data_IF_996211396078
#
_entry.id   IF_996211396078
#
_cell.length_a   1.000
_cell.length_b   1.000
_cell.length_c   1.000
_cell.angle_alpha   90.00
_cell.angle_beta   90.00
_cell.angle_gamma   90.00
#
_symmetry.space_group_name_H-M   'P 1'
#
loop_
_entity.id
_entity.type
_entity.pdbx_description
1 polymer ?
#
# COMPACT_ATOMS: atom_id res chain seq x y z
N UNK A 1 35.87 31.76 -63.99
CA UNK A 1 34.67 32.34 -63.61
C UNK A 1 33.80 31.24 -63.10
N UNK A 2 33.75 30.87 -61.76
CA UNK A 2 32.62 29.82 -61.49
C UNK A 2 32.39 30.35 -59.90
N UNK A 3 31.16 30.92 -59.93
CA UNK A 3 30.97 31.65 -58.61
C UNK A 3 30.91 30.55 -57.17
N UNK A 4 31.29 30.52 -56.26
CA UNK A 4 30.92 29.57 -55.13
C UNK A 4 30.31 30.49 -53.84
N UNK A 5 28.56 30.44 -54.33
CA UNK A 5 28.14 30.81 -53.48
C UNK A 5 27.84 30.00 -52.07
N UNK A 6 27.85 30.33 -50.77
CA UNK A 6 27.89 29.65 -49.63
C UNK A 6 26.40 29.86 -49.34
N UNK A 7 25.57 28.74 -49.35
CA UNK A 7 24.60 28.82 -49.00
C UNK A 7 24.43 28.88 -47.37
N UNK A 8 24.02 29.92 -47.01
CA UNK A 8 23.86 29.67 -45.10
C UNK A 8 22.26 29.01 -44.80
N UNK A 9 22.96 27.77 -44.48
CA UNK A 9 21.72 27.02 -43.69
C UNK A 9 21.47 28.15 -42.19
N UNK A 10 20.53 29.05 -42.54
CA UNK A 10 19.83 28.99 -41.49
C UNK A 10 19.19 28.49 -40.28
N UNK A 11 19.47 27.72 -39.80
CA UNK A 11 19.59 26.57 -39.00
C UNK A 11 19.26 27.47 -37.36
N UNK A 12 18.13 28.50 -36.79
CA UNK A 12 18.07 29.02 -35.70
C UNK A 12 18.46 27.74 -35.16
N UNK A 13 19.73 27.80 -34.03
CA UNK A 13 20.13 27.08 -32.55
C UNK A 13 18.85 27.13 -31.65
N UNK A 14 17.92 26.44 -31.46
CA UNK A 14 16.96 26.45 -30.63
C UNK A 14 18.08 26.58 -29.06
N UNK A 15 18.16 28.00 -28.37
CA UNK A 15 18.50 28.08 -27.35
C UNK A 15 18.25 27.41 -26.55
N UNK A 16 18.29 26.69 -25.61
CA UNK A 16 17.58 26.10 -24.25
C UNK A 16 17.68 26.74 -23.03
N UNK A 17 17.18 27.46 -22.55
CA UNK A 17 17.29 28.23 -21.11
C UNK A 17 17.92 27.47 -20.21
N UNK A 18 18.88 27.62 -19.33
CA UNK A 18 19.44 27.10 -18.24
C UNK A 18 18.77 26.46 -17.26
N UNK A 19 17.53 27.01 -16.78
CA UNK A 19 16.55 26.55 -16.23
C UNK A 19 15.62 24.89 -17.14
N UNK A 20 15.32 25.32 -17.80
CA UNK A 20 15.05 23.96 -19.04
C UNK A 20 16.39 22.90 -18.74
N UNK A 21 17.26 23.05 -18.86
CA UNK A 21 18.52 22.27 -18.97
C UNK A 21 18.18 21.35 -17.46
N UNK A 22 17.96 21.70 -16.43
CA UNK A 22 18.57 21.72 -15.40
C UNK A 22 17.29 21.10 -14.66
N UNK A 23 15.43 21.58 -15.69
CA UNK A 23 14.57 20.70 -15.09
C UNK A 23 14.67 19.59 -16.24
N UNK A 24 15.14 19.07 -17.07
CA UNK A 24 15.32 18.10 -18.23
C UNK A 24 16.66 17.26 -17.46
N UNK A 25 17.22 17.86 -16.71
CA UNK A 25 18.37 16.99 -15.90
C UNK A 25 17.95 16.29 -15.16
N UNK A 26 16.47 16.71 -14.35
CA UNK A 26 16.21 16.42 -13.16
C UNK A 26 15.03 14.98 -13.67
N UNK A 27 14.87 15.24 -14.30
CA UNK A 27 13.50 14.43 -14.59
C UNK A 27 14.46 13.44 -15.83
N UNK A 28 15.31 13.42 -16.40
CA UNK A 28 16.70 11.77 -16.58
C UNK A 28 16.79 11.15 -15.43
N UNK A 29 16.95 12.05 -14.31
CA UNK A 29 17.75 11.97 -13.27
C UNK A 29 16.41 10.34 -12.54
N UNK A 30 15.37 11.40 -12.39
CA UNK A 30 14.00 10.47 -11.91
C UNK A 30 13.73 8.98 -12.70
N UNK A 31 14.03 9.19 -14.20
CA UNK A 31 13.62 7.47 -14.92
C UNK A 31 15.14 6.58 -14.79
N UNK A 32 16.63 7.32 -14.52
CA UNK A 32 17.39 6.33 -14.20
C UNK A 32 17.41 6.24 -13.15
N UNK A 33 16.53 6.43 -11.32
CA UNK A 33 16.35 5.66 -10.34
C UNK A 33 15.35 4.93 -10.61
N UNK A 34 14.10 5.15 -11.37
CA UNK A 34 13.23 4.43 -11.60
C UNK A 34 14.01 3.10 -12.10
N UNK A 35 14.30 2.99 -13.09
CA UNK A 35 15.18 1.84 -14.27
C UNK A 35 15.93 1.29 -12.90
N UNK A 36 17.08 2.12 -12.26
CA UNK A 36 18.15 1.45 -11.87
C UNK A 36 17.19 0.49 -9.92
N UNK A 37 15.63 0.77 -10.11
CA UNK A 37 14.94 -0.02 -9.29
C UNK A 37 14.32 -1.02 -9.96
N UNK A 38 14.51 -1.10 -11.54
CA UNK A 38 13.22 -1.96 -12.45
C UNK A 38 12.05 -1.86 -12.71
N UNK A 39 11.62 -0.28 -12.08
CA UNK A 39 10.33 0.31 -12.31
C UNK A 39 10.24 1.33 -13.34
N UNK A 40 8.94 1.64 -13.78
CA UNK A 40 9.20 2.80 -14.94
C UNK A 40 8.54 4.13 -14.25
N UNK A 41 9.22 5.25 -15.23
CA UNK A 41 8.87 6.34 -15.60
C UNK A 41 7.97 6.77 -16.45
N UNK A 42 7.28 7.37 -16.26
CA UNK A 42 6.00 8.28 -17.38
C UNK A 42 6.22 10.01 -17.17
N UNK A 43 6.90 10.70 -18.44
CA UNK A 43 6.36 12.01 -18.33
C UNK A 43 5.71 12.26 -18.87
N UNK A 44 4.63 13.62 -17.86
CA UNK A 44 3.87 14.15 -18.38
C UNK A 44 4.38 15.90 -19.20
N UNK A 45 3.68 15.60 -20.05
CA UNK A 45 3.94 16.70 -21.18
C UNK A 45 4.07 17.91 -20.55
N UNK A 46 4.41 18.87 -20.70
CA UNK A 46 4.65 20.34 -20.31
C UNK A 46 3.31 20.94 -20.85
N UNK A 47 2.34 20.43 -22.28
CA UNK A 47 1.18 21.04 -22.01
C UNK A 47 -0.46 20.66 -21.40
N UNK A 48 0.27 19.60 -21.24
CA UNK A 48 -0.73 18.80 -19.28
C UNK A 48 -0.44 19.16 -18.05
N UNK A 49 0.63 19.75 -18.11
CA UNK A 49 1.04 20.69 -16.90
C UNK A 49 -0.33 21.34 -15.41
N UNK A 50 -0.88 20.38 -15.22
CA UNK A 50 -1.60 21.31 -14.09
C UNK A 50 -1.26 20.69 -12.65
N UNK A 51 0.48 20.63 -12.68
CA UNK A 51 1.01 20.67 -11.38
C UNK A 51 1.51 19.10 -11.33
N UNK A 52 1.74 18.20 -12.24
CA UNK A 52 2.09 17.16 -12.43
C UNK A 52 3.58 16.50 -13.25
N UNK A 53 4.90 16.42 -12.76
CA UNK A 53 5.49 16.11 -14.06
C UNK A 53 5.90 14.50 -14.66
N UNK A 54 4.96 13.57 -14.15
CA UNK A 54 5.31 12.47 -14.14
C UNK A 54 4.40 11.27 -13.22
N UNK A 55 4.73 10.10 -13.72
CA UNK A 55 4.03 9.46 -13.08
C UNK A 55 5.12 7.93 -12.60
N UNK A 56 5.54 7.17 -11.73
CA UNK A 56 5.87 6.28 -11.52
C UNK A 56 5.22 5.14 -11.45
N UNK A 57 5.55 4.15 -12.02
CA UNK A 57 5.11 2.66 -11.91
C UNK A 57 5.63 1.53 -11.05
N UNK A 58 5.60 1.19 -9.88
CA UNK A 58 6.17 0.18 -9.32
C UNK A 58 5.81 -1.65 -10.11
N UNK A 59 7.26 -1.79 -9.82
CA UNK A 59 7.73 -3.21 -10.55
C UNK A 59 8.45 -4.44 -9.77
N UNK A 60 7.75 -5.46 -9.64
CA UNK A 60 8.41 -6.64 -8.93
C UNK A 60 9.27 -7.37 -9.27
N UNK A 61 10.48 -7.50 -9.32
CA UNK A 61 11.42 -8.73 -10.21
C UNK A 61 10.87 -10.25 -9.96
N UNK A 62 10.00 -10.42 -10.95
CA UNK A 62 10.34 -11.86 -10.65
C UNK A 62 11.17 -12.99 -11.30
N UNK A 63 12.25 -14.00 -10.63
CA UNK A 63 13.15 -14.46 -11.12
C UNK A 63 12.29 -16.26 -11.59
N UNK A 64 12.89 -16.54 -12.84
CA UNK A 64 12.61 -17.45 -13.44
C UNK A 64 13.07 -18.86 -12.49
N UNK A 65 12.09 -19.60 -12.19
CA UNK A 65 12.65 -20.60 -11.09
C UNK A 65 13.39 -21.25 -11.63
N UNK A 66 13.03 -22.12 -12.90
CA UNK A 66 13.72 -23.23 -13.62
C UNK A 66 15.00 -22.63 -14.74
N UNK A 67 15.45 -21.10 -14.59
CA UNK A 67 16.77 -20.60 -15.01
C UNK A 67 16.91 -19.07 -14.13
N UNK A 68 17.17 -20.09 -12.97
CA UNK A 68 17.65 -18.10 -11.48
C UNK A 68 19.04 -18.09 -12.21
N UNK A 69 20.05 -17.84 -12.84
CA UNK A 69 20.81 -17.45 -13.47
C UNK A 69 20.97 -16.97 -14.72
N UNK A 70 19.51 -17.30 -14.93
CA UNK A 70 19.72 -16.41 -17.01
C UNK A 70 18.67 -15.19 -16.46
N UNK A 71 19.08 -13.87 -16.70
CA UNK A 71 19.09 -12.74 -16.22
C UNK A 71 18.16 -12.20 -17.25
N UNK A 72 18.23 -12.74 -18.32
CA UNK A 72 17.38 -12.42 -19.94
C UNK A 72 15.67 -12.64 -19.48
N UNK A 73 15.82 -13.95 -18.77
CA UNK A 73 13.91 -15.08 -18.29
C UNK A 73 13.73 -14.24 -17.26
N UNK A 74 14.38 -13.25 -16.51
CA UNK A 74 13.82 -12.00 -15.50
C UNK A 74 12.88 -12.09 -16.12
N UNK A 75 11.63 -11.17 -15.37
CA UNK A 75 10.76 -10.00 -15.12
C UNK A 75 10.37 -9.14 -14.75
N UNK A 76 9.94 -8.00 -15.46
CA UNK A 76 9.50 -6.81 -14.08
C UNK A 76 7.83 -6.56 -14.32
N UNK A 77 7.15 -7.56 -13.64
CA UNK A 77 5.72 -7.37 -13.42
C UNK A 77 5.41 -5.95 -12.80
N UNK A 78 4.04 -5.35 -13.47
CA UNK A 78 3.97 -4.34 -12.99
C UNK A 78 2.96 -4.66 -11.68
N UNK A 79 2.81 -3.62 -10.38
CA UNK A 79 2.47 -4.36 -9.63
C UNK A 79 1.30 -3.35 -8.77
N UNK A 80 0.75 -2.98 -9.65
CA UNK A 80 -0.76 -1.98 -9.65
C UNK A 80 -0.37 -0.49 -8.79
N UNK A 81 1.07 -0.57 -8.61
CA UNK A 81 1.34 0.69 -7.95
C UNK A 81 1.76 2.09 -8.54
N UNK A 82 0.94 3.11 -8.42
CA UNK A 82 1.18 4.52 -9.22
C UNK A 82 1.64 5.18 -8.32
N UNK A 83 2.51 6.41 -9.11
CA UNK A 83 2.49 7.40 -7.50
C UNK A 83 2.77 8.41 -8.92
N UNK A 84 1.89 9.56 -8.54
CA UNK A 84 2.30 10.54 -9.22
C UNK A 84 3.23 11.36 -8.49
N UNK A 85 4.11 12.23 -9.64
CA UNK A 85 5.24 13.00 -9.26
C UNK A 85 5.35 14.88 -9.61
N UNK A 86 5.31 15.47 -8.59
CA UNK A 86 6.40 17.26 -9.24
C UNK A 86 7.25 16.82 -8.85
N UNK A 87 8.32 17.15 -10.11
CA UNK A 87 9.89 17.41 -9.92
C UNK A 87 10.15 18.63 -9.28
N UNK A 88 10.68 18.72 -8.74
CA UNK A 88 11.43 20.36 -8.33
C UNK A 88 13.14 20.50 -8.44
N UNK A 89 14.14 21.39 -8.91
CA UNK A 89 15.15 21.18 -8.69
C UNK A 89 15.58 22.70 -8.73
N UNK A 90 16.86 23.06 -8.44
CA UNK A 90 17.62 24.12 -8.45
C UNK A 90 17.32 24.83 -6.78
N UNK A 91 18.12 25.17 -6.70
CA UNK A 91 18.35 26.58 -5.76
C UNK A 91 17.44 27.60 -5.32
N UNK A 92 16.64 28.15 -6.06
CA UNK A 92 16.36 29.13 -6.24
C UNK A 92 14.61 28.31 -5.18
N UNK A 93 14.22 27.20 -5.51
CA UNK A 93 13.31 26.56 -4.92
C UNK A 93 13.61 26.15 -3.45
N UNK A 94 14.82 26.66 -2.91
CA UNK A 94 14.63 26.40 -1.34
C UNK A 94 14.46 27.45 -0.59
N UNK A 95 14.06 27.53 0.72
CA UNK A 95 13.67 28.37 1.27
C UNK A 95 14.48 28.33 2.26
N UNK A 96 14.51 27.19 3.11
CA UNK A 96 15.92 26.96 4.76
C UNK A 96 16.05 25.57 3.90
N UNK A 97 17.40 25.40 4.86
CA UNK A 97 18.04 24.04 4.81
C UNK A 97 18.21 24.25 6.38
N UNK A 98 17.73 22.78 6.82
CA UNK A 98 17.97 22.17 8.50
C UNK A 98 18.97 21.28 8.12
N UNK A 99 19.09 20.51 9.37
CA UNK A 99 20.16 19.59 9.33
C UNK A 99 19.49 18.31 8.66
N UNK A 100 18.59 18.09 8.66
CA UNK A 100 17.93 17.01 8.07
C UNK A 100 16.67 17.02 7.30
N UNK A 101 16.64 18.73 7.12
CA UNK A 101 15.08 18.57 6.57
C UNK A 101 15.74 19.44 4.96
N UNK A 102 15.22 20.25 3.99
CA UNK A 102 14.88 20.98 3.07
C UNK A 102 13.32 21.52 3.56
N UNK A 103 13.66 23.21 3.13
CA UNK A 103 11.99 23.57 3.29
C UNK A 103 12.22 23.90 1.58
N UNK A 104 11.07 23.48 0.73
CA UNK A 104 11.09 23.88 -0.47
C UNK A 104 9.76 24.78 -0.74
N UNK A 105 9.39 25.69 -1.71
CA UNK A 105 8.79 26.90 -2.05
C UNK A 105 7.78 26.21 -3.08
N UNK A 106 6.84 26.15 -3.59
CA UNK A 106 6.07 26.06 -4.56
C UNK A 106 5.30 27.37 -4.76
N UNK A 107 5.82 27.66 -6.39
CA UNK A 107 4.10 28.39 -7.04
C UNK A 107 2.97 28.03 -6.64
N UNK A 108 2.25 29.13 -6.07
CA UNK A 108 0.69 29.29 -5.91
C UNK A 108 0.15 27.34 -5.63
N UNK A 109 1.31 27.39 -4.40
CA UNK A 109 1.04 25.72 -3.61
C UNK A 109 -0.25 26.01 -2.78
N UNK A 110 -1.32 26.80 -2.99
CA UNK A 110 -2.82 26.05 -2.12
C UNK A 110 -3.74 25.71 -3.22
N UNK A 111 -3.60 26.13 -4.43
CA UNK A 111 -4.37 25.91 -5.76
C UNK A 111 -3.50 24.35 -5.99
N UNK A 112 -2.45 24.09 -5.78
CA UNK A 112 -1.92 23.03 -6.57
C UNK A 112 -1.81 21.78 -5.27
N UNK A 113 -2.01 22.21 -3.96
CA UNK A 113 -2.73 21.14 -3.07
C UNK A 113 -4.44 21.11 -3.13
N UNK A 114 -4.35 21.64 -3.84
CA UNK A 114 -6.08 21.31 -3.49
C UNK A 114 -6.20 20.02 -4.53
N UNK A 115 -5.27 20.60 -5.84
CA UNK A 115 -5.46 19.57 -7.08
C UNK A 115 -4.66 18.06 -6.69
N UNK A 116 -3.39 18.14 -6.00
CA UNK A 116 -3.30 16.76 -5.33
C UNK A 116 -3.50 16.05 -4.07
N UNK A 117 -4.60 16.62 -3.59
CA UNK A 117 -5.19 16.63 -2.83
C UNK A 117 -6.84 15.61 -3.12
N UNK A 118 -7.18 16.02 -4.13
CA UNK A 118 -8.30 15.62 -5.06
C UNK A 118 -7.38 14.37 -5.89
N UNK A 119 -6.43 14.45 -6.14
CA UNK A 119 -5.72 13.02 -6.76
C UNK A 119 -5.98 11.53 -6.00
N UNK A 120 -7.01 10.41 -6.85
CA UNK A 120 -7.05 8.91 -6.06
C UNK A 120 -5.55 8.72 -5.96
N UNK A 121 -4.38 8.86 -6.68
CA UNK A 121 -3.09 8.75 -6.46
C UNK A 121 -2.42 9.26 -5.33
N UNK A 122 -1.26 8.51 -4.76
CA UNK A 122 -0.67 9.36 -4.40
C UNK A 122 0.58 9.92 -5.04
N UNK A 123 0.78 11.42 -3.99
CA UNK A 123 1.34 12.62 -5.17
C UNK A 123 2.60 12.48 -3.79
N UNK A 124 3.20 12.33 -4.75
CA UNK A 124 5.52 12.68 -3.67
C UNK A 124 6.05 14.18 -4.83
N UNK A 125 6.08 15.04 -3.98
CA UNK A 125 7.34 15.57 -4.52
C UNK A 125 8.47 15.26 -4.50
N UNK A 126 9.29 15.36 -5.56
CA UNK A 126 10.80 14.98 -5.71
C UNK A 126 11.52 16.22 -6.09
N UNK A 127 12.05 16.20 -4.70
CA UNK A 127 13.44 17.89 -4.92
C UNK A 127 14.71 16.80 -5.39
N UNK A 128 15.17 17.51 -6.59
CA UNK A 128 16.14 16.68 -7.44
C UNK A 128 17.41 18.38 -6.84
N UNK A 129 18.64 17.51 -6.23
CA UNK A 129 19.58 18.81 -5.80
C UNK A 129 20.74 18.72 -7.30
N UNK A 130 20.53 19.87 -7.25
CA UNK A 130 21.52 20.39 -8.42
C UNK A 130 22.69 20.10 -8.74
N UNK A 131 22.95 19.74 -9.98
CA UNK A 131 24.64 19.40 -9.84
C UNK A 131 25.60 20.58 -10.13
N UNK A 132 26.84 20.75 -9.72
CA UNK A 132 27.92 21.17 -10.11
C UNK A 132 27.93 21.41 -11.70
N UNK A 133 28.30 22.60 -12.29
CA UNK A 133 28.72 22.23 -14.07
C UNK A 133 29.39 21.49 -14.79
N UNK A 134 28.87 20.53 -14.70
CA UNK A 134 29.86 19.14 -15.83
C UNK A 134 29.39 17.89 -14.94
N UNK A 135 29.36 18.04 -14.29
CA UNK A 135 28.88 16.99 -12.93
C UNK A 135 26.75 16.25 -13.46
N UNK A 136 26.78 14.95 -13.08
CA UNK A 136 25.65 14.61 -13.26
C UNK A 136 25.11 14.44 -11.35
N UNK A 137 23.51 14.86 -11.80
CA UNK A 137 22.40 14.65 -10.64
C UNK A 137 22.87 13.44 -9.96
N UNK A 138 23.28 13.26 -8.86
CA UNK A 138 23.55 11.71 -7.73
C UNK A 138 22.62 12.21 -6.44
N UNK A 139 21.74 13.17 -6.26
CA UNK A 139 21.09 12.96 -4.77
C UNK A 139 19.67 13.88 -5.08
N UNK A 140 18.64 13.22 -4.86
CA UNK A 140 17.26 13.76 -4.35
C UNK A 140 16.79 12.91 -3.38
N UNK A 141 15.81 14.04 -2.94
CA UNK A 141 14.85 13.40 -1.93
C UNK A 141 13.29 13.65 -2.16
N UNK A 142 12.37 13.24 -1.45
CA UNK A 142 10.95 12.92 -1.22
C UNK A 142 10.17 13.85 -0.14
N UNK A 143 8.66 14.06 -1.26
CA UNK A 143 7.52 14.42 0.56
C UNK A 143 6.64 13.79 -0.21
N UNK A 144 5.14 13.64 0.84
CA UNK A 144 4.27 12.69 0.37
C UNK A 144 3.38 14.21 0.32
N UNK A 145 2.85 14.57 -0.67
CA UNK A 145 2.04 16.07 -0.81
C UNK A 145 0.84 15.76 -0.33
N UNK A 146 0.37 14.38 0.62
CA UNK A 146 -1.05 14.45 0.94
C UNK A 146 -1.36 14.23 2.23
N UNK A 147 0.03 14.57 3.15
CA UNK A 147 0.49 14.43 4.54
C UNK A 147 0.27 16.06 4.98
N UNK A 148 -0.56 15.94 5.43
CA UNK A 148 -0.66 17.27 6.09
C UNK A 148 1.06 18.01 7.10
N UNK A 149 1.31 17.12 7.75
CA UNK A 149 2.60 17.46 7.94
C UNK A 149 3.82 17.91 6.91
N UNK A 150 3.40 17.44 5.95
CA UNK A 150 4.65 17.73 5.04
C UNK A 150 4.68 19.38 4.64
N UNK A 151 3.70 20.22 4.98
CA UNK A 151 3.13 21.51 4.67
C UNK A 151 3.93 22.47 6.19
N UNK A 152 4.29 23.46 6.15
CA UNK A 152 4.75 24.38 7.22
C UNK A 152 3.86 25.67 7.19
N UNK A 153 3.12 26.15 8.49
CA UNK A 153 2.38 27.02 8.28
C UNK A 153 3.21 28.74 7.18
N UNK A 154 4.19 28.53 6.24
CA UNK A 154 4.78 29.63 5.77
C UNK A 154 4.34 29.35 4.15
N UNK A 155 4.02 27.98 4.07
CA UNK A 155 3.15 27.60 2.95
C UNK A 155 4.31 27.27 2.03
N UNK A 156 5.14 26.45 2.85
CA UNK A 156 6.15 25.12 2.47
C UNK A 156 6.11 24.15 2.45
N UNK A 157 6.90 23.05 1.53
CA UNK A 157 6.95 21.69 1.77
C UNK A 157 8.61 21.23 2.35
N UNK A 158 8.32 20.71 3.53
CA UNK A 158 9.55 20.12 4.08
C UNK A 158 9.42 19.09 3.44
N UNK A 159 10.73 18.66 2.95
CA UNK A 159 11.42 17.51 2.48
C UNK A 159 12.65 16.77 3.58
N UNK A 160 12.39 16.04 3.83
CA UNK A 160 13.32 15.43 5.04
C UNK A 160 14.32 14.55 4.28
N UNK A 161 15.64 14.78 4.59
CA UNK A 161 16.61 14.25 4.16
C UNK A 161 16.63 12.74 4.12
N UNK A 162 16.18 12.10 5.01
CA UNK A 162 15.89 10.50 5.34
C UNK A 162 15.07 9.83 4.48
N UNK A 163 14.56 10.35 3.75
CA UNK A 163 13.66 10.09 2.34
C UNK A 163 14.55 10.42 0.95
N UNK A 164 15.43 9.55 1.07
CA UNK A 164 16.08 9.65 -0.22
C UNK A 164 15.32 8.76 -1.45
N UNK A 165 15.54 9.33 -2.55
CA UNK A 165 15.35 9.08 -3.51
C UNK A 165 16.64 8.94 -4.73
N UNK A 166 17.29 7.40 -4.57
CA UNK A 166 18.36 7.39 -5.02
C UNK A 166 18.40 5.87 -5.58
N UNK A 167 19.22 5.63 -6.32
CA UNK A 167 19.53 4.06 -7.33
C UNK A 167 19.49 2.84 -5.85
N UNK A 168 20.41 3.79 -4.52
CA UNK A 168 20.35 2.19 -3.70
C UNK A 168 19.21 1.16 -3.04
N UNK A 169 19.27 0.34 -2.89
CA UNK A 169 17.96 -0.83 -2.62
C UNK A 169 16.90 -0.21 -1.68
N UNK A 170 17.79 0.40 -0.33
CA UNK A 170 16.90 0.63 0.87
C UNK A 170 16.13 2.21 0.50
N UNK A 171 16.52 2.50 -0.67
CA UNK A 171 15.38 4.26 -1.10
C UNK A 171 14.50 3.24 -1.56
N UNK A 172 14.19 2.22 -2.11
CA UNK A 172 13.12 1.59 -2.78
C UNK A 172 11.69 1.50 -1.79
N UNK A 173 11.73 0.89 -0.29
CA UNK A 173 10.59 0.66 0.33
C UNK A 173 9.93 1.57 1.34
N UNK A 174 11.03 2.64 1.41
CA UNK A 174 9.99 3.91 1.79
C UNK A 174 9.34 4.92 0.88
N UNK A 175 9.66 4.61 -0.34
CA UNK A 175 8.81 5.41 -1.61
C UNK A 175 7.71 4.63 -2.07
N UNK A 176 8.04 3.24 -1.95
CA UNK A 176 7.13 2.41 -2.75
C UNK A 176 5.80 2.39 -1.39
N UNK A 177 5.91 2.58 -0.31
CA UNK A 177 5.29 2.67 0.90
C UNK A 177 4.05 3.14 0.60
N UNK A 178 4.04 4.72 -0.38
CA UNK A 178 3.08 5.41 -0.23
C UNK A 178 2.19 5.02 -1.65
N UNK A 179 2.27 3.79 -2.42
CA UNK A 179 1.67 3.40 -3.13
C UNK A 179 0.98 1.94 -2.41
N UNK A 180 1.15 1.44 -1.34
CA UNK A 180 0.53 0.40 -0.59
C UNK A 180 -0.77 0.45 -0.24
N UNK A 181 -1.70 0.80 -0.68
CA UNK A 181 -2.75 0.60 -0.42
C UNK A 181 -3.23 0.51 -2.31
N UNK A 182 -2.70 1.05 -2.90
CA UNK A 182 -2.69 -0.24 -4.78
C UNK A 182 -2.81 -0.99 -5.13
N UNK A 183 -1.08 -1.47 -4.60
CA UNK A 183 -0.79 -2.86 -4.36
C UNK A 183 -1.88 -4.18 -4.07
N UNK A 184 -2.46 -3.53 -3.03
CA UNK A 184 -3.49 -4.57 -2.56
C UNK A 184 -4.61 -4.75 -3.22
N UNK A 185 -4.91 -3.59 -3.63
CA UNK A 185 -6.20 -2.99 -4.07
C UNK A 185 -6.56 -4.13 -5.27
N UNK A 186 -5.59 -3.98 -6.25
CA UNK A 186 -5.14 -4.41 -7.74
C UNK A 186 -5.09 -6.11 -7.97
N UNK A 187 -4.77 -6.46 -6.45
CA UNK A 187 -4.46 -8.31 -6.29
C UNK A 187 -6.29 -8.82 -5.58
N UNK A 188 -6.68 -7.77 -5.29
CA UNK A 188 -7.83 -8.18 -4.31
C UNK A 188 -8.91 -8.86 -5.36
N UNK A 189 -9.42 -10.10 -4.76
CA UNK A 189 -10.96 -10.12 -5.31
C UNK A 189 -12.11 -9.03 -4.96
N UNK A 190 -12.43 -8.87 -6.35
CA UNK A 190 -13.48 -7.87 -6.15
C UNK A 190 -14.77 -8.49 -5.80
N UNK A 191 -15.76 -7.95 -4.37
CA UNK A 191 -16.74 -8.43 -3.92
C UNK A 191 -18.17 -7.51 -4.12
N UNK A 192 -19.13 -7.62 -4.89
CA UNK A 192 -20.10 -6.30 -5.33
C UNK A 192 -21.61 -7.24 -4.15
N UNK A 193 -21.25 -5.58 -3.06
CA UNK A 193 -22.57 -5.86 -2.44
C UNK A 193 -24.36 -5.42 -2.60
N UNK A 194 -24.38 -5.34 -3.59
CA UNK A 194 -25.48 -5.26 -4.22
C UNK A 194 -26.16 -6.26 -4.72
N UNK A 195 -24.94 -7.49 -4.97
CA UNK A 195 -25.84 -8.67 -5.64
C UNK A 195 -26.13 -9.35 -3.92
N UNK A 196 -27.16 -10.63 -4.23
CA UNK A 196 -28.16 -11.29 -2.93
C UNK A 196 -26.76 -12.25 -2.63
N UNK A 197 -26.61 -12.41 -1.46
CA UNK A 197 -26.25 -13.76 -0.63
C UNK A 197 -26.76 -14.76 -0.07
N UNK A 198 -26.28 -15.63 1.03
CA UNK A 198 -26.81 -16.56 1.36
C UNK A 198 -27.29 -15.34 3.17
N UNK A 199 -26.56 -14.98 3.16
CA UNK A 199 -26.60 -13.49 4.34
C UNK A 199 -27.61 -12.03 3.47
N UNK A 200 -28.07 -11.84 4.74
CA UNK A 200 -28.17 -10.21 4.46
C UNK A 200 -26.94 -9.42 4.01
N UNK A 201 -26.87 -9.10 3.03
CA UNK A 201 -25.81 -8.04 2.42
C UNK A 201 -25.86 -6.16 3.53
N UNK A 202 -26.83 -6.11 4.47
CA UNK A 202 -26.99 -4.92 4.88
C UNK A 202 -27.25 -5.20 6.55
N UNK A 203 -26.50 -4.37 7.51
CA UNK A 203 -27.79 -4.11 8.31
C UNK A 203 -28.45 -3.66 8.54
N UNK A 204 -29.81 -4.25 8.59
CA UNK A 204 -31.08 -3.72 7.74
C UNK A 204 -31.51 -2.97 9.27
N UNK A 205 -31.42 -1.70 9.17
CA UNK A 205 -32.78 -1.15 10.18
C UNK A 205 -32.48 0.18 10.87
N UNK A 206 -33.21 1.36 10.00
CA UNK A 206 -33.22 2.48 10.21
C UNK A 206 -33.91 2.71 12.29
N UNK A 207 -35.26 1.90 12.07
CA UNK A 207 -35.89 2.16 13.16
C UNK A 207 -35.01 1.08 14.54
N UNK A 208 -33.85 0.61 14.23
CA UNK A 208 -32.93 -0.51 15.27
C UNK A 208 -31.71 0.09 16.01
N UNK A 209 -31.13 0.76 17.08
CA UNK A 209 -29.92 0.93 17.22
C UNK A 209 -28.80 0.55 16.53
N UNK A 210 -27.73 0.51 16.17
CA UNK A 210 -27.14 0.07 14.95
C UNK A 210 -26.40 -0.85 16.14
N UNK A 211 -26.33 -1.27 16.95
CA UNK A 211 -25.40 -2.59 18.03
C UNK A 211 -26.23 -3.39 18.08
N UNK A 212 -27.68 -3.23 18.38
CA UNK A 212 -28.93 -4.35 18.13
C UNK A 212 -28.57 -5.05 16.80
N UNK A 213 -29.20 -4.64 16.25
CA UNK A 213 -29.41 -4.47 14.15
C UNK A 213 -27.58 -5.27 14.26
N UNK A 214 -26.49 -5.07 14.46
CA UNK A 214 -25.40 -5.64 14.44
C UNK A 214 -25.17 -7.08 15.30
N UNK A 215 -26.26 -6.97 16.25
CA UNK A 215 -26.17 -8.50 17.08
C UNK A 215 -26.76 -9.49 16.44
N UNK A 216 -28.06 -8.90 15.96
CA UNK A 216 -28.97 -9.93 15.61
C UNK A 216 -28.12 -10.83 14.12
N UNK A 217 -27.87 -9.71 13.25
CA UNK A 217 -26.79 -10.04 12.09
C UNK A 217 -26.19 -11.21 12.75
N UNK A 218 -24.93 -10.87 13.83
CA UNK A 218 -24.10 -11.46 14.47
C UNK A 218 -24.48 -12.84 14.78
N UNK A 219 -25.66 -13.14 15.33
CA UNK A 219 -26.51 -14.30 15.57
C UNK A 219 -26.76 -15.04 14.47
N UNK A 220 -27.25 -14.40 13.86
CA UNK A 220 -27.61 -15.50 12.32
C UNK A 220 -26.38 -15.84 11.25
N UNK A 221 -25.54 -14.74 11.45
CA UNK A 221 -24.23 -15.71 10.72
C UNK A 221 -23.85 -16.62 11.55
N UNK A 222 -23.45 -16.76 13.25
CA UNK A 222 -23.55 -17.51 13.99
C UNK A 222 -24.19 -19.17 13.34
N UNK A 223 -25.35 -18.63 13.08
CA UNK A 223 -26.55 -20.03 13.44
C UNK A 223 -25.94 -20.88 11.69
N UNK A 224 -26.01 -19.46 11.05
CA UNK A 224 -25.41 -20.55 9.49
C UNK A 224 -24.04 -21.27 9.27
N UNK A 225 -22.76 -20.62 10.30
CA UNK A 225 -21.63 -21.02 9.81
C UNK A 225 -21.20 -20.08 9.09
N UNK A 226 -19.64 -20.27 9.07
CA UNK A 226 -18.53 -19.61 8.26
C UNK A 226 -17.65 -20.77 7.57
N UNK A 227 -17.31 -20.83 6.03
CA UNK A 227 -16.38 -21.74 5.37
C UNK A 227 -15.61 -20.86 4.51
N UNK A 228 -14.20 -20.92 4.92
CA UNK A 228 -13.50 -20.29 3.99
C UNK A 228 -12.57 -20.82 2.95
N UNK A 229 -12.80 -20.70 1.30
CA UNK A 229 -12.16 -21.93 0.68
C UNK A 229 -10.53 -23.00 1.09
N UNK A 230 -10.10 -21.95 1.49
CA UNK A 230 -8.71 -22.75 1.29
C UNK A 230 -8.75 -22.86 3.01
N UNK A 231 -9.12 -22.19 4.38
CA UNK A 231 -8.83 -22.26 5.24
C UNK A 231 -9.78 -23.18 6.67
N UNK A 232 -10.80 -23.45 5.50
CA UNK A 232 -11.77 -24.33 5.90
C UNK A 232 -12.79 -23.67 6.93
N UNK A 233 -13.05 -24.13 8.29
CA UNK A 233 -14.44 -23.67 8.89
C UNK A 233 -14.03 -22.72 9.47
N UNK A 234 -14.69 -21.39 9.68
CA UNK A 234 -14.05 -20.17 10.51
C UNK A 234 -15.01 -20.28 11.41
N UNK A 235 -15.32 -19.78 12.80
CA UNK A 235 -16.03 -19.99 13.67
C UNK A 235 -16.39 -18.57 14.21
N UNK A 236 -17.32 -18.67 13.75
CA UNK A 236 -18.58 -17.64 14.59
C UNK A 236 -18.85 -17.56 15.77
N UNK A 237 -18.17 -16.54 16.92
CA UNK A 237 -18.37 -17.02 18.37
C UNK A 237 -18.12 -15.28 19.11
N UNK A 238 -18.02 -15.79 20.51
CA UNK A 238 -18.07 -14.41 21.61
C UNK A 238 -16.83 -13.88 21.45
N UNK A 239 -15.87 -14.74 20.72
CA UNK A 239 -14.51 -14.31 20.62
C UNK A 239 -14.36 -13.15 19.87
N UNK A 240 -14.40 -13.07 18.55
CA UNK A 240 -14.76 -11.81 17.84
C UNK A 240 -16.06 -11.05 18.13
N UNK A 241 -17.06 -11.42 18.99
CA UNK A 241 -18.15 -10.03 19.31
C UNK A 241 -16.93 -9.02 20.25
N UNK A 242 -16.96 -10.19 21.42
CA UNK A 242 -15.97 -9.38 22.69
C UNK A 242 -14.94 -8.10 21.89
N UNK A 243 -13.77 -9.03 21.10
CA UNK A 243 -13.06 -8.35 20.37
C UNK A 243 -13.51 -7.06 19.57
N UNK A 244 -14.25 -7.05 18.42
CA UNK A 244 -15.36 -5.99 18.04
C UNK A 244 -15.60 -4.59 19.30
N UNK A 245 -16.19 -5.34 20.18
CA UNK A 245 -17.02 -4.17 21.11
C UNK A 245 -16.40 -3.82 22.59
N UNK A 246 -14.75 -4.24 22.65
CA UNK A 246 -14.06 -3.93 23.65
C UNK A 246 -13.98 -2.86 24.22
N UNK A 247 -14.12 -2.68 25.27
CA UNK A 247 -14.30 -1.79 26.30
C UNK A 247 -13.60 -0.03 25.68
N UNK A 248 -12.25 -0.69 25.60
CA UNK A 248 -11.02 0.00 24.69
C UNK A 248 -11.11 0.40 23.83
N UNK A 249 -11.71 0.06 23.16
CA UNK A 249 -12.34 0.47 21.56
C UNK A 249 -12.94 1.66 21.54
N UNK A 250 -12.23 2.58 20.47
CA UNK A 250 -13.10 4.02 20.16
C UNK A 250 -14.32 3.20 19.41
N UNK A 251 -15.94 4.89 19.72
CA UNK A 251 -17.18 4.01 19.69
C UNK A 251 -16.89 3.99 17.83
N UNK A 252 -16.56 4.96 17.23
CA UNK A 252 -16.10 5.33 15.39
C UNK A 252 -15.78 3.84 15.16
N UNK A 253 -15.14 3.53 15.25
CA UNK A 253 -14.31 1.49 15.38
C UNK A 253 -15.15 0.43 15.44
N UNK A 254 -15.93 0.63 16.66
CA UNK A 254 -16.88 -0.31 16.57
C UNK A 254 -18.39 0.00 15.72
N UNK A 255 -18.15 0.84 15.56
CA UNK A 255 -19.81 1.34 14.65
C UNK A 255 -19.18 1.23 13.05
N UNK A 256 -18.14 1.16 13.13
CA UNK A 256 -17.28 0.56 11.30
C UNK A 256 -17.34 -0.51 11.14
N UNK A 257 -16.94 -1.26 12.67
CA UNK A 257 -16.92 -3.18 12.16
C UNK A 257 -18.37 -3.52 12.63
N UNK A 258 -19.40 -3.00 13.07
CA UNK A 258 -20.46 -3.57 13.10
C UNK A 258 -21.38 -3.41 11.67
N UNK A 259 -21.18 -2.14 10.57
CA UNK A 259 -21.89 -1.80 9.39
C UNK A 259 -20.46 -2.65 8.32
N UNK A 260 -19.79 -3.50 8.87
CA UNK A 260 -18.78 -4.57 7.88
C UNK A 260 -18.69 -5.92 7.70
N UNK A 261 -20.01 -6.06 9.04
CA UNK A 261 -20.00 -7.60 9.30
C UNK A 261 -20.70 -8.64 8.13
N UNK A 262 -21.52 -7.76 7.48
CA UNK A 262 -22.14 -8.39 6.20
C UNK A 262 -21.36 -8.66 5.03
N UNK A 263 -20.12 -7.48 5.08
CA UNK A 263 -19.22 -7.62 4.06
C UNK A 263 -17.77 -8.54 4.46
N UNK A 264 -18.11 -9.02 5.90
CA UNK A 264 -16.43 -9.85 6.12
C UNK A 264 -17.26 -11.11 6.33
N UNK A 265 -19.07 -11.63 6.22
CA UNK A 265 -19.36 -12.67 5.71
C UNK A 265 -18.82 -13.09 4.21
N UNK A 266 -19.37 -12.30 3.87
CA UNK A 266 -18.78 -12.08 2.05
C UNK A 266 -17.47 -12.60 1.77
N UNK A 267 -16.75 -11.94 2.29
CA UNK A 267 -15.29 -12.12 2.02
C UNK A 267 -14.85 -13.59 2.45
N UNK A 268 -15.21 -14.16 3.85
CA UNK A 268 -14.99 -15.21 3.81
C UNK A 268 -15.23 -16.31 3.36
N UNK A 269 -16.24 -16.23 2.98
CA UNK A 269 -16.85 -17.62 2.05
C UNK A 269 -16.23 -17.48 0.44
N UNK A 270 -15.68 -16.19 -0.25
CA UNK A 270 -15.65 -15.86 -1.56
C UNK A 270 -14.02 -16.07 -2.10
N UNK A 271 -13.05 -15.21 -0.79
CA UNK A 271 -11.90 -14.89 -0.99
C UNK A 271 -11.03 -16.16 -0.92
N UNK A 272 -10.15 -16.78 -1.80
CA UNK A 272 -9.56 -18.01 -1.59
C UNK A 272 -8.21 -17.85 -0.68
N UNK A 273 -7.75 -16.62 -1.40
CA UNK A 273 -6.04 -16.17 -1.06
C UNK A 273 -6.35 -15.57 0.28
N UNK A 274 -4.94 -15.57 1.68
CA UNK A 274 -4.79 -14.86 2.64
C UNK A 274 -3.48 -15.04 2.95
N UNK A 275 -3.45 -14.40 3.81
CA UNK A 275 -1.57 -13.60 3.98
C UNK A 275 -1.50 -14.10 5.81
N UNK A 276 -1.00 -14.05 6.43
CA UNK A 276 -0.56 -14.15 7.84
C UNK A 276 0.29 -12.21 7.90
N UNK A 277 -0.39 -12.29 9.01
CA UNK A 277 -0.35 -10.73 9.35
C UNK A 277 0.41 -10.69 10.45
N UNK A 278 0.77 -11.49 11.41
CA UNK A 278 1.66 -11.89 12.97
C UNK A 278 1.76 -13.20 13.01
N UNK A 279 3.13 -13.37 13.73
CA UNK A 279 3.12 -14.86 13.53
C UNK A 279 3.47 -14.62 15.16
N UNK A 280 2.43 -15.27 16.42
CA UNK A 280 2.28 -14.93 17.53
C UNK A 280 2.78 -15.86 17.94
N UNK A 281 3.71 -14.93 19.24
CA UNK A 281 4.61 -15.58 19.92
C UNK A 281 4.41 -16.44 21.18
N UNK A 282 2.70 -16.96 21.36
CA UNK A 282 1.93 -16.87 22.27
C UNK A 282 1.86 -18.33 22.24
N UNK A 283 2.64 -19.45 23.05
CA UNK A 283 2.20 -20.90 23.18
C UNK A 283 1.24 -21.08 24.41
N UNK A 284 0.90 -22.12 24.05
CA UNK A 284 0.23 -22.81 25.42
C UNK A 284 0.32 -24.01 25.33
N UNK A 285 0.93 -24.70 26.39
CA UNK A 285 0.93 -26.56 26.22
C UNK A 285 0.13 -26.90 26.64
N UNK A 286 0.23 -28.17 26.43
CA UNK A 286 -1.14 -29.13 27.27
C UNK A 286 -0.63 -30.20 28.06
N UNK A 287 -1.24 -30.84 28.73
CA UNK A 287 -0.55 -31.85 29.47
C UNK A 287 -0.15 -33.17 29.01
N UNK A 288 -0.82 -33.67 27.82
CA UNK A 288 -0.15 -34.35 26.76
C UNK A 288 1.08 -34.25 26.24
N UNK A 289 1.75 -32.94 26.41
CA UNK A 289 3.01 -32.56 25.71
C UNK A 289 2.72 -31.59 24.60
N UNK A 290 1.25 -31.89 23.97
CA UNK A 290 1.29 -31.04 22.82
C UNK A 290 1.03 -29.50 23.17
N UNK A 291 1.49 -28.67 21.64
CA UNK A 291 1.18 -26.86 22.05
C UNK A 291 0.27 -26.52 20.91
N UNK A 292 -0.32 -25.21 21.55
CA UNK A 292 -0.73 -24.55 20.54
C UNK A 292 -0.40 -23.25 20.09
N UNK A 293 -0.02 -22.83 19.33
CA UNK A 293 0.73 -21.62 18.59
C UNK A 293 -0.93 -20.78 17.84
N UNK A 294 -0.83 -19.17 18.66
CA UNK A 294 -1.74 -18.18 18.37
C UNK A 294 -1.15 -17.56 16.65
N UNK A 295 -1.99 -17.53 15.56
CA UNK A 295 -1.47 -16.75 15.15
C UNK A 295 -2.45 -15.64 14.24
N UNK A 296 -2.32 -14.58 13.16
CA UNK A 296 -3.34 -13.55 12.69
C UNK A 296 -3.40 -13.89 11.40
N UNK A 297 -3.83 -14.32 10.48
CA UNK A 297 -4.56 -14.12 9.27
C UNK A 297 -5.36 -12.86 8.68
N UNK A 298 -5.13 -12.44 7.50
CA UNK A 298 -5.74 -11.23 7.01
C UNK A 298 -6.10 -12.03 5.45
N UNK A 299 -7.49 -11.76 5.38
CA UNK A 299 -8.13 -11.94 4.07
C UNK A 299 -9.05 -11.00 3.37
N UNK A 300 -8.53 -10.33 2.26
CA UNK A 300 -8.84 -8.70 2.01
C UNK A 300 -9.74 -9.03 0.79
N UNK A 301 -10.25 -7.92 0.38
CA UNK A 301 -11.17 -8.03 -0.63
C UNK A 301 -11.19 -6.07 -0.97
N UNK A 302 -11.84 -5.96 -2.60
CA UNK A 302 -11.89 -4.49 -2.91
C UNK A 302 -13.67 -4.67 -2.69
N UNK A 303 -13.95 -4.33 -2.23
CA UNK A 303 -15.72 -4.28 -1.90
C UNK A 303 -16.32 -2.81 -2.23
N UNK A 304 -17.22 -2.93 -3.42
CA UNK A 304 -17.67 -2.61 -4.23
C UNK A 304 -19.60 -2.21 -3.43
N UNK A 305 -19.87 -0.91 -3.51
CA UNK A 305 -21.36 -0.98 -2.44
C UNK A 305 -22.14 0.03 -3.17
N UNK A 306 -23.41 -0.04 -3.27
CA UNK A 306 -24.60 1.41 -3.82
C UNK A 306 -24.43 2.33 -3.71
N UNK A 307 -23.80 2.83 -2.40
CA UNK A 307 -24.13 4.13 -2.02
C UNK A 307 -22.48 4.69 -1.60
N UNK A 308 -21.66 3.97 -1.95
CA UNK A 308 -20.66 4.54 -1.08
C UNK A 308 -19.27 4.65 -2.51
N UNK A 309 -18.50 4.72 -1.95
CA UNK A 309 -16.95 4.59 -3.12
C UNK A 309 -16.50 2.70 -2.37
N UNK A 310 -15.67 2.30 -4.04
CA UNK A 310 -15.40 1.29 -3.32
C UNK A 310 -14.05 1.32 -2.68
N UNK A 311 -13.89 0.31 -1.37
CA UNK A 311 -12.78 0.42 -0.15
C UNK A 311 -12.41 -1.35 -0.25
N UNK A 312 -11.06 -0.80 -0.12
CA UNK A 312 -10.02 -2.64 0.62
C UNK A 312 -11.02 -2.80 1.80
N UNK A 313 -11.51 -3.87 2.31
CA UNK A 313 -11.86 -4.48 3.42
C UNK A 313 -11.28 -5.40 3.78
N UNK A 314 -10.33 -5.86 5.34
CA UNK A 314 -10.07 -6.58 5.82
C UNK A 314 -10.68 -7.11 7.07
N UNK A 315 -10.58 -8.76 6.68
CA UNK A 315 -10.83 -9.50 7.75
C UNK A 315 -9.81 -10.13 8.40
N UNK A 316 -10.15 -10.21 9.47
CA UNK A 316 -8.81 -10.51 10.37
C UNK A 316 -9.30 -11.85 10.79
N UNK A 317 -8.59 -12.77 10.85
CA UNK A 317 -9.09 -14.56 11.39
C UNK A 317 -7.90 -14.49 12.39
N UNK A 318 -8.70 -15.26 14.11
CA UNK A 318 -7.21 -15.39 14.48
C UNK A 318 -7.40 -17.34 14.51
N UNK A 319 -6.15 -17.84 14.38
CA UNK A 319 -5.87 -19.25 14.28
C UNK A 319 -4.79 -19.56 15.07
N UNK A 320 -5.46 -20.99 15.41
CA UNK A 320 -5.10 -22.10 16.86
C UNK A 320 -4.04 -22.89 15.60
N UNK A 321 -3.02 -23.49 15.82
CA UNK A 321 -2.49 -24.53 15.20
C UNK A 321 -2.39 -25.46 16.68
N UNK A 322 -2.91 -26.73 17.29
CA UNK A 322 -1.61 -27.56 17.75
C UNK A 322 -1.18 -28.41 16.97
N UNK A 323 -0.03 -28.78 17.85
CA UNK A 323 1.08 -29.32 17.29
C UNK A 323 1.44 -30.46 18.43
N UNK A 324 1.86 -31.78 18.06
CA UNK A 324 2.17 -32.64 19.14
C UNK A 324 3.64 -33.43 18.15
N UNK A 325 4.79 -33.61 19.23
CA UNK A 325 6.20 -34.35 18.68
C UNK A 325 5.55 -36.28 19.12
N UNK A 326 5.79 -36.67 17.76
CA UNK A 326 5.51 -37.70 17.85
C UNK A 326 7.40 -38.39 18.13
N UNK A 327 7.77 -39.31 19.23
CA UNK A 327 9.27 -39.67 18.96
C UNK A 327 9.26 -41.00 18.37
N UNK A 328 10.28 -41.30 17.58
CA UNK A 328 10.59 -42.36 16.66
C UNK A 328 11.44 -43.02 17.05
N UNK A 329 11.27 -44.03 17.76
CA UNK A 329 12.52 -44.78 18.41
C UNK A 329 12.68 -45.82 17.28
N UNK A 330 13.86 -45.49 16.79
CA UNK A 330 14.55 -45.70 15.70
C UNK A 330 15.92 -45.69 16.06
N UNK A 331 16.80 -46.22 16.48
CA UNK A 331 18.40 -46.02 16.30
C UNK A 331 19.22 -44.77 16.74
N UNK A 332 19.32 -44.76 17.63
CA UNK A 332 20.20 -43.73 18.49
C UNK A 332 20.39 -42.37 17.67
N UNK A 333 19.45 -41.82 17.54
CA UNK A 333 19.12 -40.10 16.89
C UNK A 333 18.27 -40.20 17.08
N UNK A 334 17.11 -39.61 18.02
CA UNK A 334 15.54 -39.31 18.14
C UNK A 334 15.50 -38.14 17.72
N UNK A 335 15.04 -38.02 16.26
CA UNK A 335 14.60 -36.46 15.84
C UNK A 335 13.31 -36.60 15.72
N UNK A 336 12.59 -35.80 16.78
CA UNK A 336 11.28 -35.73 16.87
C UNK A 336 10.59 -35.08 15.76
N UNK A 337 9.14 -35.91 15.32
CA UNK A 337 8.92 -35.63 13.99
C UNK A 337 7.65 -34.42 14.34
N UNK A 338 7.57 -33.02 14.81
CA UNK A 338 6.54 -32.31 14.84
C UNK A 338 5.11 -32.26 13.44
N UNK A 339 3.98 -32.54 14.35
CA UNK A 339 3.03 -32.95 13.54
C UNK A 339 1.94 -31.72 13.90
N UNK A 340 1.25 -31.28 12.47
CA UNK A 340 0.12 -30.54 13.11
C UNK A 340 -1.20 -31.46 13.44
N UNK A 341 -1.78 -31.62 14.40
CA UNK A 341 -2.68 -31.81 15.26
C UNK A 341 -4.16 -31.59 15.07
N UNK A 342 -4.35 -29.94 14.87
CA UNK A 342 -5.91 -29.50 14.82
C UNK A 342 -5.55 -28.70 14.45
N UNK A 343 -6.32 -27.67 13.78
CA UNK A 343 -6.07 -26.17 13.03
C UNK A 343 -8.06 -25.74 13.65
N UNK A 344 -7.86 -24.44 14.14
CA UNK A 344 -9.15 -23.63 14.61
C UNK A 344 -8.78 -22.30 14.07
N UNK A 345 -10.01 -21.85 13.56
CA UNK A 345 -10.14 -20.51 12.91
C UNK A 345 -11.23 -19.89 13.21
N UNK A 346 -10.86 -18.70 14.12
CA UNK A 346 -12.26 -17.97 14.58
C UNK A 346 -11.71 -16.40 13.79
N UNK A 347 -12.90 -16.10 13.18
CA UNK A 347 -13.64 -14.50 12.94
C UNK A 347 -13.20 -13.97 14.21
N UNK A 348 -12.28 -12.86 13.97
CA UNK A 348 -11.22 -11.47 14.72
C UNK A 348 -11.90 -10.48 14.78
N UNK A 349 -12.01 -9.86 13.77
CA UNK A 349 -12.10 -8.72 13.44
C UNK A 349 -12.55 -8.03 11.72
N UNK A 350 -13.15 -6.87 11.68
CA UNK A 350 -12.88 -6.08 9.97
C UNK A 350 -13.06 -5.16 10.31
N UNK A 351 -11.87 -4.65 9.07
CA UNK A 351 -11.82 -3.01 8.95
C UNK A 351 -11.53 -2.55 7.46
N UNK A 352 -11.49 -1.37 7.14
CA UNK A 352 -10.90 -0.43 6.11
C UNK A 352 -9.57 -0.29 6.24
N UNK A 353 -9.03 -0.84 5.80
CA UNK A 353 -7.31 0.48 6.15
C UNK A 353 -7.78 1.57 4.97
N UNK A 354 -6.29 2.23 5.85
CA UNK A 354 -6.43 3.77 4.81
C UNK A 354 -7.22 4.62 5.65
N UNK A 355 -8.36 4.79 6.89
CA UNK A 355 -9.10 5.09 7.12
C UNK A 355 -8.18 5.78 8.54
N UNK A 356 -7.89 6.96 8.30
CA UNK A 356 -6.85 7.68 9.69
C UNK A 356 -7.42 7.58 10.86
N UNK A 357 -6.75 7.56 11.62
CA UNK A 357 -6.71 7.60 12.73
C UNK A 357 -7.18 8.93 12.89
N UNK A 358 -9.02 9.18 13.22
CA UNK A 358 -9.52 10.81 13.49
C UNK A 358 -8.53 10.86 15.02
N UNK A 359 -7.80 11.88 15.23
CA UNK A 359 -7.69 12.13 16.82
C UNK A 359 -8.83 12.44 16.42
N UNK A 360 -9.89 12.58 17.15
CA UNK A 360 -10.70 13.87 17.95
C UNK A 360 -10.03 14.62 19.57
#
# INVERSE_FOLDING_TARGET
MIDWRFDRLNGKQKVTSESNRISAASTAYVDAVCRAWGWSWQEVGQADDDGFDGLVYLRSKRINEDRPKDRRSWKHEFTGGLIQVQVKSGASYVASSGEDFLEIKIPNLEVKRGLWSKSPLPVALLYVKEASSGRLVSQAWWADLKRADSYTQRGTVIVQLKNRFQSGLECIRPFSRLATGQHRAQGLVEIDMTQKGSLPTRINSISKPVKFAAWEFYKLWKAVGAMHPTLGEVIINRTGWSHITRVKRPLARIMASFELLPTAARIISTVETWHRLRRGLKTRQFPDGSWAEYDYVGVSALVKWPAREASEVVVILKRETTFSEDLIAKDCSAKGRIRVVRTKTWFYSVYEPGRRKGKI
#
